data_IF_029578885836
#
_entry.id   IF_029578885836
#
_cell.length_a   1.000
_cell.length_b   1.000
_cell.length_c   1.000
_cell.angle_alpha   90.00
_cell.angle_beta   90.00
_cell.angle_gamma   90.00
#
_symmetry.space_group_name_H-M   'P 1'
#
loop_
_entity.id
_entity.type
_entity.pdbx_description
1 polymer ?
#
# COMPACT_ATOMS: atom_id res chain seq x y z
N UNK A 1 -24.78 -2.65 -18.59
CA UNK A 1 -24.99 -1.72 -18.16
C UNK A 1 -24.52 -0.86 -16.88
N UNK A 2 -23.40 -0.11 -16.80
CA UNK A 2 -23.39 0.47 -15.17
C UNK A 2 -23.93 1.13 -14.49
N UNK A 3 -24.31 0.90 -13.19
CA UNK A 3 -24.89 1.96 -12.29
C UNK A 3 -24.37 3.03 -12.24
N UNK A 4 -24.80 4.34 -11.76
CA UNK A 4 -24.57 5.47 -11.65
C UNK A 4 -24.32 5.17 -10.17
N UNK A 5 -22.60 5.91 -9.68
CA UNK A 5 -22.51 6.01 -8.33
C UNK A 5 -23.86 6.54 -7.44
N UNK A 6 -23.63 8.09 -8.45
CA UNK A 6 -24.12 9.57 -7.62
C UNK A 6 -25.65 9.22 -6.97
N UNK A 7 -26.37 8.62 -8.32
CA UNK A 7 -27.67 8.19 -8.36
C UNK A 7 -28.36 7.01 -6.88
N UNK A 8 -26.74 6.00 -6.43
CA UNK A 8 -26.95 5.10 -5.39
C UNK A 8 -26.94 6.42 -4.35
N UNK A 9 -25.55 6.89 -4.26
CA UNK A 9 -25.43 7.63 -2.94
C UNK A 9 -26.70 8.79 -2.93
N UNK A 10 -27.35 9.50 -4.10
CA UNK A 10 -29.00 10.28 -3.82
C UNK A 10 -29.68 9.33 -2.72
N UNK A 11 -30.02 8.10 -3.25
CA UNK A 11 -31.25 7.25 -2.23
C UNK A 11 -30.35 7.33 -1.06
N UNK A 12 -29.53 7.08 -0.27
CA UNK A 12 -29.29 6.91 1.01
C UNK A 12 -29.51 8.30 1.94
N UNK A 13 -30.49 8.37 2.68
CA UNK A 13 -30.97 9.15 3.60
C UNK A 13 -29.82 9.31 5.14
N UNK A 14 -29.89 10.17 5.80
CA UNK A 14 -29.74 10.79 6.56
C UNK A 14 -27.94 10.22 6.81
N UNK A 15 -27.47 10.69 5.90
CA UNK A 15 -25.69 10.59 5.19
C UNK A 15 -24.65 11.24 6.33
N UNK A 16 -25.19 12.09 6.92
CA UNK A 16 -24.28 12.80 8.17
C UNK A 16 -24.25 12.49 9.47
N UNK A 17 -24.56 10.88 9.43
CA UNK A 17 -24.89 10.32 10.96
C UNK A 17 -24.37 8.76 10.35
N UNK A 18 -24.28 8.92 9.26
CA UNK A 18 -23.42 7.18 8.78
C UNK A 18 -21.60 7.10 9.09
N UNK A 19 -21.14 6.38 9.99
CA UNK A 19 -19.69 5.92 9.94
C UNK A 19 -19.19 4.50 9.29
N UNK A 20 -20.28 4.03 9.00
CA UNK A 20 -19.49 3.04 7.69
C UNK A 20 -20.98 2.74 6.57
N UNK A 21 -19.95 3.16 5.37
CA UNK A 21 -20.50 3.43 4.46
C UNK A 21 -20.12 1.73 3.80
N UNK A 22 -21.41 1.10 2.80
CA UNK A 22 -20.95 -0.08 2.22
C UNK A 22 -22.00 0.11 1.16
N UNK A 23 -21.27 0.51 -0.21
CA UNK A 23 -21.91 0.64 -1.26
C UNK A 23 -21.37 -1.08 -2.30
N UNK A 24 -20.82 -1.44 -1.76
CA UNK A 24 -20.09 -2.68 -2.47
C UNK A 24 -21.21 -4.03 -3.24
N UNK A 25 -20.13 -4.63 -4.61
CA UNK A 25 -21.26 -5.27 -5.22
C UNK A 25 -22.58 -5.25 -6.10
N UNK A 26 -22.21 -3.97 -6.49
CA UNK A 26 -23.53 -3.20 -7.11
C UNK A 26 -22.83 -2.44 -8.42
N UNK A 27 -22.32 -2.75 -9.48
CA UNK A 27 -21.67 -2.75 -10.62
C UNK A 27 -21.83 -0.94 -10.44
N UNK A 28 -21.48 -0.34 -9.17
CA UNK A 28 -21.40 1.16 -9.56
C UNK A 28 -20.34 1.44 -10.04
N UNK A 29 -19.97 2.76 -11.20
CA UNK A 29 -18.75 3.31 -11.85
C UNK A 29 -19.55 5.05 -11.77
N UNK A 30 -17.94 5.44 -12.14
CA UNK A 30 -18.29 7.26 -12.50
C UNK A 30 -17.62 7.42 -11.31
N UNK A 31 -17.95 8.95 -10.84
CA UNK A 31 -17.98 9.74 -9.60
C UNK A 31 -19.18 9.90 -8.33
N UNK A 32 -18.78 9.93 -7.52
CA UNK A 32 -20.19 10.46 -6.32
C UNK A 32 -19.48 11.63 -5.74
N UNK A 33 -20.22 12.53 -5.49
CA UNK A 33 -20.46 13.39 -4.22
C UNK A 33 -20.40 12.96 -3.00
N UNK A 34 -19.48 12.75 -2.24
CA UNK A 34 -19.49 12.75 -0.69
C UNK A 34 -19.64 13.16 0.60
N UNK A 35 -20.05 14.81 0.01
CA UNK A 35 -20.20 16.13 0.86
C UNK A 35 -20.59 15.64 1.93
N UNK A 36 -21.85 15.08 1.87
CA UNK A 36 -22.88 15.15 2.80
C UNK A 36 -22.32 14.02 4.19
N UNK A 37 -21.18 13.09 4.32
CA UNK A 37 -20.97 12.14 5.15
C UNK A 37 -20.09 12.53 5.99
N UNK A 38 -20.49 13.57 6.22
CA UNK A 38 -19.37 14.01 7.66
C UNK A 38 -18.91 13.83 8.79
N UNK A 39 -19.67 12.53 9.35
CA UNK A 39 -19.34 11.51 10.16
C UNK A 39 -18.45 10.37 9.47
N UNK A 40 -17.77 10.00 8.05
CA UNK A 40 -17.75 8.48 7.45
C UNK A 40 -16.01 8.36 8.45
N UNK A 41 -16.13 7.11 8.57
CA UNK A 41 -14.95 6.97 8.81
C UNK A 41 -14.28 5.15 8.13
N UNK A 42 -15.46 4.74 8.14
CA UNK A 42 -14.63 3.34 7.10
C UNK A 42 -15.69 3.24 5.95
N UNK A 43 -15.56 3.02 4.68
CA UNK A 43 -15.90 3.21 3.48
C UNK A 43 -15.50 1.83 2.81
N UNK A 44 -16.91 1.56 2.58
CA UNK A 44 -16.43 -0.63 1.69
C UNK A 44 -17.20 0.11 0.27
N UNK A 45 -16.51 -0.25 -0.91
CA UNK A 45 -16.72 0.38 -2.31
C UNK A 45 -16.42 -0.69 -3.11
N UNK A 46 -16.08 -1.89 -2.46
CA UNK A 46 -15.34 -3.62 -3.53
C UNK A 46 -16.62 -3.58 -4.45
N UNK A 47 -16.10 -4.61 -5.13
CA UNK A 47 -16.85 -4.81 -6.32
C UNK A 47 -17.28 -4.18 -6.98
N UNK A 48 -16.87 -2.80 -7.10
CA UNK A 48 -17.36 -1.83 -8.32
C UNK A 48 -16.96 -1.07 -9.36
N UNK A 49 -16.89 -0.63 -10.65
CA UNK A 49 -16.42 -0.41 -11.41
C UNK A 49 -15.93 0.80 -11.40
N UNK A 50 -15.08 1.34 -10.21
CA UNK A 50 -14.37 3.02 -10.01
C UNK A 50 -13.51 2.54 -10.80
N UNK A 51 -12.70 3.69 -11.53
CA UNK A 51 -11.29 3.68 -11.90
C UNK A 51 -10.59 4.43 -11.50
N UNK A 52 -10.47 5.38 -10.52
CA UNK A 52 -9.89 6.43 -9.81
C UNK A 52 -10.47 6.29 -8.42
N UNK A 53 -10.07 6.87 -8.03
CA UNK A 53 -9.78 7.45 -5.86
C UNK A 53 -10.73 9.12 -5.78
N UNK A 54 -11.29 9.40 -7.20
CA UNK A 54 -11.39 10.74 -7.08
C UNK A 54 -12.76 11.49 -6.34
N UNK A 55 -13.70 10.52 -6.38
CA UNK A 55 -15.01 10.55 -5.24
C UNK A 55 -14.84 10.87 -3.91
N UNK A 56 -13.33 10.21 -3.22
CA UNK A 56 -13.21 10.48 -2.11
C UNK A 56 -13.03 12.04 -2.14
N UNK A 57 -12.55 12.63 -2.99
CA UNK A 57 -11.82 14.25 -2.87
C UNK A 57 -12.97 14.95 -2.47
N UNK A 58 -14.18 14.85 -2.80
CA UNK A 58 -15.62 15.40 -2.02
C UNK A 58 -15.82 15.17 -0.47
N UNK A 59 -15.17 14.14 0.10
CA UNK A 59 -15.43 13.90 1.69
C UNK A 59 -14.98 14.90 2.50
N UNK A 60 -15.89 15.00 3.54
CA UNK A 60 -15.62 16.09 4.31
C UNK A 60 -15.08 15.37 5.60
N UNK A 61 -13.91 16.18 6.63
CA UNK A 61 -13.76 15.43 7.49
C UNK A 61 -12.72 14.39 6.82
N UNK A 62 -12.14 14.15 6.09
CA UNK A 62 -10.84 13.56 5.64
C UNK A 62 -10.21 12.64 6.82
N UNK A 63 -9.86 13.31 8.06
CA UNK A 63 -8.82 13.07 8.89
C UNK A 63 -10.01 12.28 10.08
N UNK A 64 -10.62 11.89 9.36
CA UNK A 64 -12.20 10.55 10.43
C UNK A 64 -12.05 9.61 9.76
N UNK A 65 -11.50 8.87 8.36
CA UNK A 65 -11.60 7.99 7.99
C UNK A 65 -10.36 7.18 8.01
N UNK A 66 -10.35 5.93 8.20
CA UNK A 66 -9.66 4.53 9.12
C UNK A 66 -9.38 3.57 7.94
N UNK A 67 -10.70 3.43 7.16
CA UNK A 67 -10.83 2.31 6.74
C UNK A 67 -11.29 2.77 5.31
N UNK A 68 -10.47 2.09 3.93
CA UNK A 68 -11.05 1.99 2.55
C UNK A 68 -11.07 0.96 2.49
N UNK A 69 -12.22 0.07 1.64
CA UNK A 69 -11.97 -1.14 0.71
C UNK A 69 -12.40 -0.69 -0.67
N UNK A 70 -11.82 -0.73 -1.73
CA UNK A 70 -12.19 -0.63 -2.70
C UNK A 70 -11.39 -1.85 -3.49
N UNK A 71 -11.40 -3.00 -3.26
CA UNK A 71 -10.69 -4.55 -4.03
C UNK A 71 -11.97 -4.77 -4.81
N UNK A 72 -11.02 -5.18 -5.91
CA UNK A 72 -11.69 -5.86 -6.93
C UNK A 72 -12.66 -4.20 -8.18
N UNK A 73 -12.00 -3.50 -8.24
CA UNK A 73 -12.61 -2.68 -9.19
C UNK A 73 -11.71 -2.09 -10.14
N UNK A 74 -11.67 -0.79 -11.03
CA UNK A 74 -10.91 -0.88 -12.32
C UNK A 74 -10.10 0.16 -12.09
N UNK A 75 -9.67 0.41 -10.91
CA UNK A 75 -8.48 1.48 -10.30
C UNK A 75 -7.06 1.17 -10.91
N UNK A 76 -6.60 2.33 -11.70
CA UNK A 76 -5.43 2.35 -13.07
C UNK A 76 -4.38 2.71 -12.10
N UNK A 77 -4.24 3.63 -11.52
CA UNK A 77 -3.33 4.22 -10.89
C UNK A 77 -3.68 4.60 -9.22
N UNK A 78 -2.31 4.41 -8.42
CA UNK A 78 -2.65 5.01 -6.86
C UNK A 78 -1.14 5.84 -6.63
N UNK A 79 -1.61 7.31 -6.12
CA UNK A 79 -0.74 7.88 -5.20
C UNK A 79 -0.62 8.21 -4.08
N UNK A 80 0.13 6.76 -3.30
CA UNK A 80 0.15 7.02 -1.84
C UNK A 80 0.73 8.17 -1.13
N UNK A 81 1.43 8.90 -1.87
CA UNK A 81 1.47 10.49 -1.17
C UNK A 81 -0.14 11.37 -0.86
N UNK A 82 -0.31 11.21 -1.94
CA UNK A 82 -1.42 12.19 -1.97
C UNK A 82 -2.55 11.20 -0.91
N UNK A 83 -2.65 10.16 -1.03
CA UNK A 83 -3.87 9.58 -0.41
C UNK A 83 -3.48 9.48 0.95
N UNK A 84 -2.19 9.31 1.56
CA UNK A 84 -1.91 9.78 3.04
C UNK A 84 -2.06 10.97 3.32
N UNK A 85 -1.81 12.20 2.71
CA UNK A 85 -1.72 13.78 2.76
C UNK A 85 -3.23 13.77 3.39
N UNK A 86 -4.43 13.34 2.03
CA UNK A 86 -5.43 13.69 2.05
C UNK A 86 -6.18 13.01 3.88
N UNK A 87 -5.76 11.78 3.84
CA UNK A 87 -6.40 10.69 4.78
C UNK A 87 -5.50 10.67 5.51
N UNK A 88 -4.81 11.26 6.70
CA UNK A 88 -3.77 11.14 7.23
C UNK A 88 -4.31 10.11 8.46
N UNK A 89 -5.52 10.00 8.87
CA UNK A 89 -5.57 9.01 9.96
C UNK A 89 -6.32 7.52 9.54
N UNK A 90 -5.87 7.13 7.74
CA UNK A 90 -6.05 6.11 7.25
C UNK A 90 -5.26 5.34 7.96
N UNK A 91 -5.81 3.91 8.22
CA UNK A 91 -5.20 2.80 8.97
C UNK A 91 -5.42 1.67 8.15
N UNK A 92 -6.24 1.20 7.05
CA UNK A 92 -7.02 0.12 6.17
C UNK A 92 -6.71 0.49 5.01
N UNK A 93 -5.99 0.10 3.92
CA UNK A 93 -6.31 0.50 2.70
C UNK A 93 -6.59 -1.14 1.80
N UNK A 94 -7.63 -1.48 0.59
CA UNK A 94 -7.53 -2.81 0.25
C UNK A 94 -7.98 -2.25 -1.19
N UNK A 95 -6.79 -2.44 -2.01
CA UNK A 95 -6.77 -2.11 -3.70
C UNK A 95 -6.79 -3.89 -4.74
N UNK A 96 -6.32 -4.33 -3.58
CA UNK A 96 -6.08 -6.05 -4.46
C UNK A 96 -7.27 -6.33 -5.41
N UNK A 97 -6.73 -6.53 -6.84
CA UNK A 97 -7.79 -6.55 -7.49
C UNK A 97 -8.47 -5.72 -8.12
N UNK A 98 -7.51 -4.61 -8.53
CA UNK A 98 -7.88 -3.62 -9.35
C UNK A 98 -6.09 -3.78 -10.40
N UNK A 99 -5.85 -2.84 -11.49
CA UNK A 99 -4.96 -3.08 -12.47
C UNK A 99 -4.15 -1.78 -12.28
N UNK A 100 -4.02 -1.30 -10.85
CA UNK A 100 -3.26 -0.55 -10.38
C UNK A 100 -1.96 -0.35 -10.95
N UNK A 101 -1.26 0.52 -11.22
CA UNK A 101 0.19 1.16 -10.78
C UNK A 101 0.19 2.28 -9.38
N UNK A 102 1.43 1.87 -9.31
CA UNK A 102 1.72 3.39 -8.02
C UNK A 102 2.64 4.31 -8.53
N UNK A 103 2.06 5.72 -8.30
CA UNK A 103 2.98 6.61 -9.23
C UNK A 103 3.42 7.70 -7.84
N UNK A 104 4.37 8.52 -8.31
CA UNK A 104 5.11 9.71 -7.44
C UNK A 104 5.19 9.44 -6.12
N UNK A 105 6.04 8.16 -6.12
CA UNK A 105 7.25 7.54 -5.37
C UNK A 105 7.78 8.03 -4.36
N UNK A 106 8.31 9.03 -5.47
CA UNK A 106 9.31 9.97 -5.08
C UNK A 106 8.89 11.19 -4.19
N UNK A 107 7.42 11.09 -4.04
CA UNK A 107 6.82 12.18 -3.08
C UNK A 107 6.47 12.14 -1.32
N UNK A 108 7.06 10.54 -1.44
CA UNK A 108 6.49 9.67 0.29
C UNK A 108 7.49 10.24 1.11
N UNK A 109 6.94 10.67 1.82
CA UNK A 109 8.14 11.26 3.40
C UNK A 109 7.69 9.45 3.60
N UNK A 110 9.65 9.32 4.77
CA UNK A 110 9.92 8.76 5.21
C UNK A 110 8.97 7.54 6.44
N UNK A 111 7.96 8.53 6.44
CA UNK A 111 7.23 8.04 7.93
C UNK A 111 5.40 7.51 7.18
N UNK A 112 5.43 7.95 5.43
CA UNK A 112 4.28 7.56 4.95
C UNK A 112 5.05 6.18 4.09
N UNK A 113 6.59 6.26 3.39
CA UNK A 113 6.71 4.91 2.96
C UNK A 113 6.39 3.68 4.13
N UNK A 114 7.02 4.12 5.19
CA UNK A 114 6.97 3.60 6.80
C UNK A 114 5.72 2.82 7.14
N UNK A 115 4.72 3.32 7.07
CA UNK A 115 3.23 3.15 7.21
C UNK A 115 2.90 2.30 5.80
N UNK A 116 3.25 2.23 4.42
CA UNK A 116 3.01 1.41 3.60
C UNK A 116 3.72 0.21 4.11
N UNK A 117 4.80 0.27 4.22
CA UNK A 117 5.49 -1.04 5.01
C UNK A 117 4.77 -2.10 5.39
N UNK A 118 4.49 -1.36 7.06
CA UNK A 118 4.04 -2.13 7.75
C UNK A 118 2.63 -2.59 8.02
N UNK A 119 2.12 -1.66 6.84
CA UNK A 119 1.03 -1.75 6.49
C UNK A 119 0.30 -3.13 6.06
N UNK A 120 1.61 -3.19 5.02
CA UNK A 120 1.63 -4.34 3.96
C UNK A 120 2.18 -5.69 5.07
N UNK A 121 3.02 -5.78 5.61
CA UNK A 121 3.09 -6.60 6.46
C UNK A 121 2.03 -7.03 8.12
N UNK A 122 1.23 -6.03 8.24
CA UNK A 122 -0.16 -6.29 8.82
C UNK A 122 -1.13 -7.04 7.99
N UNK A 123 -0.84 -6.46 6.83
CA UNK A 123 -2.19 -6.97 6.12
C UNK A 123 -3.42 -5.70 6.29
N UNK A 124 -2.94 -4.90 6.52
CA UNK A 124 -3.63 -3.50 7.07
C UNK A 124 -3.83 -2.80 5.26
N UNK A 125 -2.93 -2.92 4.42
CA UNK A 125 -2.19 -2.28 3.43
C UNK A 125 -2.50 -3.48 2.26
N UNK A 126 -3.49 -4.12 1.61
CA UNK A 126 -3.39 -4.66 0.26
C UNK A 126 -3.79 -4.46 -0.72
N UNK A 127 -2.45 -4.90 -1.08
CA UNK A 127 -1.91 -4.26 -2.66
C UNK A 127 -1.89 -5.28 -4.04
N UNK A 128 -2.66 -6.59 -3.67
CA UNK A 128 -2.28 -7.39 -4.87
C UNK A 128 -3.11 -7.05 -6.40
N UNK A 129 -3.04 -6.85 -6.97
CA UNK A 129 -3.40 -6.14 -7.75
C UNK A 129 -3.01 -6.91 -9.21
N UNK A 130 -4.16 -7.02 -10.03
CA UNK A 130 -4.15 -8.17 -11.26
C UNK A 130 -2.30 -8.16 -12.19
N UNK A 131 -1.92 -6.79 -12.11
CA UNK A 131 -0.82 -6.62 -13.29
C UNK A 131 0.42 -6.80 -11.71
N UNK A 132 0.74 -6.57 -10.87
CA UNK A 132 1.85 -7.13 -9.94
C UNK A 132 2.16 -5.51 -9.83
N UNK A 133 1.71 -4.52 -10.40
CA UNK A 133 2.55 -3.01 -10.98
C UNK A 133 2.98 -2.33 -9.57
N UNK A 134 1.89 -2.40 -8.35
CA UNK A 134 2.07 -1.65 -7.60
C UNK A 134 3.18 -2.09 -6.79
N UNK A 135 3.52 -3.37 -6.50
CA UNK A 135 4.13 -3.67 -5.85
C UNK A 135 5.62 -3.90 -6.77
N UNK A 136 5.95 -3.88 -7.50
CA UNK A 136 7.11 -3.79 -8.27
C UNK A 136 7.31 -2.53 -8.50
N UNK A 137 6.59 -1.03 -8.56
CA UNK A 137 6.74 0.17 -8.39
C UNK A 137 7.39 0.81 -7.32
N UNK A 138 6.91 -0.13 -5.95
CA UNK A 138 7.58 -0.10 -4.90
C UNK A 138 8.74 -0.67 -4.45
N UNK A 139 9.24 -1.88 -5.33
CA UNK A 139 10.24 -2.75 -5.06
C UNK A 139 11.30 -1.72 -6.33
N UNK A 140 11.35 -1.03 -7.40
CA UNK A 140 11.79 -0.36 -7.96
C UNK A 140 12.04 1.05 -7.37
N UNK A 141 11.13 1.55 -6.53
CA UNK A 141 11.38 2.54 -5.68
C UNK A 141 12.42 2.07 -4.77
N UNK A 142 12.50 1.35 -4.09
CA UNK A 142 13.52 0.88 -2.60
C UNK A 142 15.08 0.80 -3.54
N UNK A 143 14.90 0.06 -4.76
CA UNK A 143 16.16 0.25 -5.61
C UNK A 143 16.76 1.57 -5.49
N UNK A 144 16.07 2.51 -6.85
CA UNK A 144 16.42 3.40 -6.40
C UNK A 144 17.13 4.59 -5.71
N UNK A 145 16.15 4.33 -4.08
CA UNK A 145 16.80 4.96 -2.91
C UNK A 145 18.25 4.42 -2.51
N UNK A 146 18.37 3.18 -2.78
CA UNK A 146 19.72 2.45 -2.33
C UNK A 146 20.77 2.80 -3.17
N UNK A 147 20.45 2.93 -4.53
CA UNK A 147 21.07 3.51 -5.51
C UNK A 147 21.80 4.80 -5.66
N UNK A 148 20.91 6.10 -5.20
CA UNK A 148 21.14 6.89 -4.83
C UNK A 148 21.92 7.38 -3.87
N UNK A 149 22.07 6.09 -2.75
CA UNK A 149 22.88 6.34 -1.78
C UNK A 149 22.59 7.33 -0.70
N UNK A 150 23.48 8.04 0.26
CA UNK A 150 22.75 9.27 1.36
C UNK A 150 23.01 10.75 0.18
N UNK A 151 22.00 10.63 -0.51
CA UNK A 151 22.01 11.84 -1.70
C UNK A 151 21.51 12.86 -1.39
N UNK A 152 20.76 12.57 -0.17
CA UNK A 152 19.57 13.68 0.73
C UNK A 152 19.14 13.00 1.56
N UNK A 153 18.83 14.01 2.92
CA UNK A 153 18.43 13.63 4.22
C UNK A 153 16.68 12.58 4.35
N UNK A 154 15.83 13.27 3.11
CA UNK A 154 14.87 12.25 2.90
C UNK A 154 15.24 10.88 2.52
N UNK A 155 16.17 10.33 1.59
CA UNK A 155 16.73 9.08 1.33
C UNK A 155 17.41 8.29 2.08
N UNK A 156 18.08 9.22 3.23
CA UNK A 156 18.82 8.44 4.40
C UNK A 156 17.63 7.97 5.18
N UNK A 157 16.77 8.81 6.06
CA UNK A 157 15.70 8.25 6.61
C UNK A 157 14.69 7.20 6.01
N UNK A 158 14.54 7.26 4.78
CA UNK A 158 13.89 5.67 4.64
C UNK A 158 14.49 4.60 4.57
N UNK A 159 15.89 4.43 4.27
CA UNK A 159 17.16 3.37 4.06
C UNK A 159 17.61 3.44 5.65
N UNK A 160 17.06 4.35 6.72
CA UNK A 160 17.43 3.90 7.86
C UNK A 160 16.24 2.80 8.68
N UNK A 161 14.77 3.15 8.09
CA UNK A 161 14.01 2.42 8.01
C UNK A 161 14.17 1.35 7.80
N UNK A 162 14.42 1.33 6.54
CA UNK A 162 14.16 -0.53 6.00
C UNK A 162 15.27 -1.29 6.19
N UNK A 163 16.67 -0.39 7.30
CA UNK A 163 17.37 -1.58 8.25
C UNK A 163 16.81 -1.75 9.22
N UNK A 164 15.83 -0.93 9.77
CA UNK A 164 15.08 -1.41 11.14
C UNK A 164 14.32 -2.43 11.01
N UNK A 165 13.49 -2.57 10.38
CA UNK A 165 12.80 -3.74 9.59
C UNK A 165 13.69 -4.61 9.20
N UNK A 166 14.39 -4.63 8.75
CA UNK A 166 15.79 -5.93 8.59
C UNK A 166 16.48 -6.47 9.95
N UNK A 167 16.87 -5.41 10.64
CA UNK A 167 17.15 -6.07 12.05
C UNK A 167 16.10 -6.65 13.12
N UNK A 168 14.84 -6.65 13.03
CA UNK A 168 13.82 -6.69 13.29
C UNK A 168 13.83 -8.40 13.61
N UNK A 169 14.14 -9.33 14.91
CA UNK A 169 13.55 -10.73 15.09
C UNK A 169 12.43 -11.52 14.18
N UNK A 170 12.53 -12.16 13.34
CA UNK A 170 11.11 -12.34 12.66
C UNK A 170 10.86 -13.38 13.75
N UNK A 171 9.08 -13.10 14.25
CA UNK A 171 8.48 -14.47 14.76
C UNK A 171 7.88 -15.46 13.56
N UNK A 172 8.72 -16.38 13.12
CA UNK A 172 8.28 -17.31 12.48
C UNK A 172 6.96 -18.33 12.97
N UNK A 173 5.78 -18.18 12.78
CA UNK A 173 4.97 -19.03 13.03
C UNK A 173 4.48 -19.54 11.83
N UNK A 174 5.33 -20.46 12.37
CA UNK A 174 5.17 -22.04 11.37
C UNK A 174 3.80 -22.93 12.15
N UNK A 175 2.46 -22.78 11.59
CA UNK A 175 1.23 -23.20 11.88
C UNK A 175 1.35 -24.72 11.01
N UNK A 176 1.96 -25.85 11.98
CA UNK A 176 1.84 -26.82 10.97
C UNK A 176 0.51 -27.29 11.29
N UNK A 177 -0.46 -27.55 10.38
CA UNK A 177 -1.94 -27.79 10.20
C UNK A 177 -1.42 -29.51 9.60
N UNK A 178 -1.58 -30.51 10.29
CA UNK A 178 -1.88 -32.02 9.77
C UNK A 178 -3.06 -31.96 9.13
N UNK A 179 -2.52 -32.92 8.26
CA UNK A 179 -3.27 -33.12 7.12
C UNK A 179 -4.96 -33.90 7.35
N UNK A 180 -6.14 -33.89 6.98
CA UNK A 180 -7.05 -34.71 6.83
C UNK A 180 -8.08 -34.32 5.40
N UNK A 181 -7.48 -35.39 4.34
CA UNK A 181 -8.95 -34.72 3.21
C UNK A 181 -9.52 -34.82 2.92
N UNK A 182 -10.65 -33.70 2.18
CA UNK A 182 -11.86 -34.18 1.38
C UNK A 182 -11.99 -33.36 0.78
N UNK A 183 -12.14 -33.25 -0.89
CA UNK A 183 -12.20 -32.29 -1.71
C UNK A 183 -13.49 -31.66 -2.41
N UNK A 184 -13.35 -30.50 -2.53
CA UNK A 184 -14.51 -29.63 -3.92
C UNK A 184 -13.83 -28.42 -3.91
N UNK A 185 -13.24 -28.24 -5.27
CA UNK A 185 -13.20 -27.34 -5.99
C UNK A 185 -12.67 -25.54 -6.01
N UNK A 186 -11.19 -25.25 -5.36
CA UNK A 186 -10.67 -24.39 -6.69
C UNK A 186 -11.55 -23.51 -6.61
N UNK A 187 -10.89 -21.98 -6.08
CA UNK A 187 -10.31 -21.19 -6.39
C UNK A 187 -8.45 -20.85 -5.74
N UNK A 188 -7.53 -21.26 -5.38
CA UNK A 188 -6.51 -21.03 -4.33
C UNK A 188 -5.89 -20.24 -5.09
N UNK A 189 -5.67 -19.01 -4.82
CA UNK A 189 -4.95 -17.72 -5.42
C UNK A 189 -3.82 -17.92 -4.47
N UNK A 190 -2.58 -18.69 -4.95
CA UNK A 190 -1.83 -18.65 -4.37
C UNK A 190 -0.65 -17.89 -2.95
N UNK A 191 -0.67 -18.22 -2.20
CA UNK A 191 0.39 -17.43 -0.73
C UNK A 191 1.35 -16.92 -1.06
N UNK A 192 1.68 -17.96 -2.13
CA UNK A 192 3.40 -17.74 -3.02
C UNK A 192 3.72 -16.67 -3.01
N UNK A 193 3.11 -15.44 -3.47
CA UNK A 193 3.11 -14.00 -4.05
C UNK A 193 2.95 -13.42 -2.67
N UNK A 194 2.98 -13.58 -1.23
CA UNK A 194 3.38 -12.97 -0.04
C UNK A 194 4.36 -13.13 0.46
N UNK A 195 4.88 -14.34 0.56
CA UNK A 195 6.33 -15.07 0.73
C UNK A 195 7.20 -14.00 -0.23
N UNK A 196 6.61 -14.29 -1.48
CA UNK A 196 8.09 -13.43 -2.41
C UNK A 196 7.63 -11.80 -2.27
N UNK A 197 7.29 -11.53 -1.15
CA UNK A 197 7.05 -10.26 -1.16
C UNK A 197 8.03 -9.49 0.17
N UNK A 198 7.70 -10.55 1.29
CA UNK A 198 8.27 -10.32 2.44
C UNK A 198 9.63 -10.52 2.22
N UNK A 199 9.84 -11.51 1.48
CA UNK A 199 11.42 -12.74 0.92
C UNK A 199 11.74 -11.42 -0.29
N UNK A 200 11.28 -11.13 -0.95
CA UNK A 200 11.98 -10.04 -1.64
C UNK A 200 12.45 -8.45 -1.36
N UNK A 201 11.65 -8.21 -0.53
CA UNK A 201 12.04 -7.22 0.51
C UNK A 201 12.93 -7.38 1.24
N UNK A 202 13.21 -8.32 1.70
CA UNK A 202 14.08 -8.97 2.84
C UNK A 202 15.21 -9.02 1.82
N UNK A 203 15.50 -9.88 0.75
CA UNK A 203 16.46 -9.74 0.25
C UNK A 203 16.92 -8.31 -0.72
N UNK A 204 16.20 -7.71 -1.32
CA UNK A 204 16.52 -6.33 -1.05
C UNK A 204 17.55 -5.82 0.06
N UNK A 205 16.73 -5.69 0.86
CA UNK A 205 16.91 -5.56 2.16
C UNK A 205 18.70 -5.83 2.67
N UNK A 206 18.86 -7.19 2.12
CA UNK A 206 20.06 -7.82 2.38
C UNK A 206 21.52 -7.33 1.24
N UNK A 207 20.56 -7.44 0.05
CA UNK A 207 21.61 -6.34 -0.99
C UNK A 207 21.71 -4.96 -0.51
N UNK A 208 20.99 -4.32 0.37
CA UNK A 208 21.11 -2.83 1.10
C UNK A 208 22.03 -2.96 1.56
N UNK A 209 22.44 -4.30 2.57
CA UNK A 209 23.70 -4.18 3.59
C UNK A 209 24.83 -4.42 2.88
N UNK A 210 24.50 -5.65 1.88
CA UNK A 210 26.28 -5.86 1.19
C UNK A 210 26.84 -4.56 0.43
N UNK A 211 25.88 -3.90 -0.26
CA UNK A 211 26.38 -2.75 -1.34
C UNK A 211 26.74 -1.47 -0.19
N UNK A 212 25.84 -1.14 0.71
CA UNK A 212 26.45 -0.11 1.74
C UNK A 212 27.79 -0.52 2.68
N UNK A 213 28.03 -1.93 2.84
CA UNK A 213 29.14 -2.46 3.31
C UNK A 213 30.25 -2.17 2.37
N UNK A 214 29.98 -2.45 0.91
CA UNK A 214 31.05 -2.73 0.41
C UNK A 214 31.39 -1.08 -0.82
N UNK A 215 30.29 -0.04 0.10
CA UNK A 215 31.16 0.94 -0.51
C UNK A 215 31.38 2.09 0.64
N UNK A 216 30.83 1.73 2.09
CA UNK A 216 31.45 2.04 3.10
C UNK A 216 33.17 1.40 3.08
N UNK A 217 33.53 0.19 2.97
CA UNK A 217 35.15 -0.02 2.96
C UNK A 217 35.62 0.89 1.67
N UNK A 218 35.07 1.05 0.71
CA UNK A 218 36.19 1.52 -0.48
C UNK A 218 36.09 3.15 0.12
N UNK A 219 35.67 3.93 0.53
CA UNK A 219 35.71 5.21 1.26
C UNK A 219 36.67 5.31 2.36
N UNK A 220 36.68 4.23 3.16
CA UNK A 220 37.63 4.01 4.17
C UNK A 220 39.41 3.75 3.52
N UNK A 221 39.15 3.25 2.93
CA UNK A 221 40.42 3.14 1.88
C UNK A 221 40.83 3.99 1.45
N UNK A 222 39.96 4.82 0.91
CA UNK A 222 40.47 6.11 -0.18
C UNK A 222 40.96 6.92 1.27
N UNK A 223 40.54 7.38 2.24
CA UNK A 223 41.02 8.20 2.98
C UNK A 223 41.86 7.92 4.09
N UNK A 224 42.40 6.84 3.91
CA UNK A 224 43.96 6.15 4.58
C UNK A 224 45.03 6.22 3.65
N UNK A 225 44.98 6.59 2.23
CA UNK A 225 45.46 6.60 1.02
C UNK A 225 46.31 8.16 0.77
N UNK A 226 45.50 8.96 1.67
CA UNK A 226 46.08 10.78 1.55
C UNK A 226 46.62 11.00 2.72
N UNK A 227 46.49 10.07 3.33
CA UNK A 227 47.88 10.18 4.97
C UNK A 227 49.02 9.46 4.70
N UNK A 228 49.80 9.14 3.88
CA UNK A 228 51.32 9.02 3.54
C UNK A 228 52.00 9.59 2.87
#
# INVERSE_FOLDING_TARGET
MNNDAQQHINQITRKGRIYYLDISNRDLAGNADLSDFTTLQNFNAANNQFENLDFLNSLPNKEKLQSINLFGNQIKEIDFAKLFTDFPNLKRINISKNPASAKNLNNLTSEQFSKIIEGIKEKKIQLNCLKGTVLMDLLVHAKELVSRGNANQQTQAHMAYLQKIVSQPQKTEIKTEASTKNSQSNNQTSNNSIYLLVGGLIIFGLAVLGIGYWLGKRKNAAKNSFTE
#
